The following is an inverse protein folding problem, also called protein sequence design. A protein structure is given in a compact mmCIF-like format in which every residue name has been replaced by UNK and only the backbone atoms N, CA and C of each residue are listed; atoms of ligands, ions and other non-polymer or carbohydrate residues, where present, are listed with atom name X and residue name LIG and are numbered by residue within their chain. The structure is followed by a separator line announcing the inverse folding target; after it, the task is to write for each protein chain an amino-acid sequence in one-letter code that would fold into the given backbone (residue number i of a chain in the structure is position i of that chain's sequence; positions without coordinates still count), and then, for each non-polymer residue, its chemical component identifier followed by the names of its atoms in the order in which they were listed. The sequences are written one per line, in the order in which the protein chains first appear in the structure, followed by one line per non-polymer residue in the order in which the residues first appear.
data_IF_230500977028
#
_entry.id   IF_230500977028
#
_cell.length_a   1.000
_cell.length_b   1.000
_cell.length_c   1.000
_cell.angle_alpha   90.00
_cell.angle_beta   90.00
_cell.angle_gamma   90.00
#
_symmetry.space_group_name_H-M   'P 1'
#
loop_
_entity.id
_entity.type
_entity.pdbx_description
1 polymer ?
#
# COMPACT_ATOMS: atom_id res chain seq x y z
N UNK A 1 36.41 4.67 9.51
CA UNK A 1 35.33 5.31 9.86
C UNK A 1 34.37 5.45 8.25
N UNK A 2 34.63 4.49 7.67
CA UNK A 2 33.72 4.17 6.63
C UNK A 2 32.56 3.61 6.81
N UNK A 3 31.16 3.55 7.37
CA UNK A 3 30.51 2.92 7.89
C UNK A 3 28.89 3.16 6.96
N UNK A 4 29.33 2.48 5.91
CA UNK A 4 28.25 1.82 4.68
C UNK A 4 26.93 1.03 5.79
N UNK A 5 26.25 1.92 6.08
CA UNK A 5 25.10 1.58 6.69
C UNK A 5 24.25 0.35 5.51
N UNK A 6 24.31 -1.23 5.68
CA UNK A 6 23.71 -1.84 4.76
C UNK A 6 21.99 -1.65 4.99
N UNK A 7 21.43 -0.90 3.58
CA UNK A 7 19.80 -0.43 3.96
C UNK A 7 19.06 -1.60 3.29
N UNK A 8 18.59 -1.49 4.25
CA UNK A 8 17.51 -2.74 4.38
C UNK A 8 16.30 -2.68 3.51
N UNK A 9 15.83 -2.69 2.68
CA UNK A 9 15.07 -2.33 1.39
C UNK A 9 15.85 -2.16 -0.08
N UNK A 10 16.19 -3.14 -0.61
CA UNK A 10 16.76 -2.83 -1.99
C UNK A 10 16.11 -1.83 -3.35
N UNK A 11 16.15 -0.93 -2.69
CA UNK A 11 15.56 0.09 -3.92
C UNK A 11 16.01 0.17 -5.36
N UNK A 12 17.15 -0.46 -5.48
CA UNK A 12 17.96 -0.66 -6.55
C UNK A 12 17.23 -2.08 -7.91
N UNK A 13 16.24 -2.34 -7.34
CA UNK A 13 15.22 -3.14 -8.71
C UNK A 13 15.01 -2.05 -9.64
N UNK A 14 14.45 -0.72 -9.14
CA UNK A 14 13.39 0.15 -10.27
C UNK A 14 14.32 1.47 -9.68
N UNK A 15 15.27 1.61 -9.44
CA UNK A 15 16.09 2.65 -9.14
C UNK A 15 15.07 3.77 -8.43
N UNK A 16 14.52 3.49 -7.05
CA UNK A 16 13.56 4.36 -5.83
C UNK A 16 14.64 5.86 -5.65
N UNK A 17 13.51 6.55 -5.74
CA UNK A 17 13.96 7.78 -5.16
C UNK A 17 12.85 8.11 -3.69
N UNK A 18 13.46 8.72 -2.95
CA UNK A 18 12.78 8.80 -1.29
C UNK A 18 12.19 10.24 -2.14
N UNK A 19 10.61 10.37 -1.62
CA UNK A 19 9.54 11.29 -1.67
C UNK A 19 9.61 12.41 -0.63
N UNK A 20 9.51 12.03 0.57
CA UNK A 20 9.27 12.74 1.45
C UNK A 20 10.11 12.28 3.06
N UNK A 21 9.79 11.40 2.96
CA UNK A 21 9.77 10.02 4.51
C UNK A 21 11.01 9.30 4.11
N UNK A 22 12.04 9.88 4.48
CA UNK A 22 13.10 9.05 4.77
C UNK A 22 13.37 8.29 5.38
N UNK A 23 12.95 8.14 6.87
CA UNK A 23 12.61 7.69 7.82
C UNK A 23 12.00 6.17 7.29
N UNK A 24 10.79 6.62 6.94
CA UNK A 24 10.29 5.40 6.88
C UNK A 24 10.81 4.21 5.37
N UNK A 25 10.95 5.37 4.24
CA UNK A 25 11.83 4.63 3.28
C UNK A 25 13.16 3.47 3.29
N UNK A 26 13.55 3.97 4.82
CA UNK A 26 14.69 3.11 4.82
C UNK A 26 14.55 1.58 5.21
N UNK A 27 13.52 1.29 5.57
CA UNK A 27 12.97 -0.19 5.82
C UNK A 27 12.06 -0.75 4.85
N UNK A 28 11.77 -2.06 4.92
CA UNK A 28 10.53 -2.88 4.57
C UNK A 28 9.36 -3.24 5.38
N UNK A 29 8.15 -2.75 4.91
CA UNK A 29 7.32 -3.20 5.67
C UNK A 29 6.03 -3.84 4.96
N UNK A 30 5.35 -4.75 5.79
CA UNK A 30 4.16 -5.83 5.46
C UNK A 30 2.68 -4.58 5.11
N UNK A 31 2.57 -4.27 3.88
CA UNK A 31 1.43 -4.24 3.38
C UNK A 31 0.42 -4.92 2.61
N UNK A 32 -0.93 -4.39 3.29
CA UNK A 32 -1.81 -5.36 3.01
C UNK A 32 -2.90 -4.71 1.71
N UNK A 33 -2.21 -5.80 0.84
CA UNK A 33 -3.14 -5.71 -0.92
C UNK A 33 -4.42 -5.16 -0.66
N UNK A 34 -5.64 -5.63 0.14
CA UNK A 34 -6.68 -5.55 0.48
C UNK A 34 -6.11 -4.41 1.92
N UNK A 35 -6.50 -3.43 2.23
CA UNK A 35 -6.28 -2.56 3.09
C UNK A 35 -6.99 -3.21 4.70
N UNK A 36 -6.17 -3.30 5.75
CA UNK A 36 -7.38 -3.46 6.82
C UNK A 36 -8.64 -2.65 7.07
N UNK A 37 -8.66 -1.60 6.33
CA UNK A 37 -9.56 -0.64 6.38
C UNK A 37 -10.74 -1.26 5.99
N UNK A 38 -10.27 -1.48 4.54
CA UNK A 38 -11.64 -2.32 3.55
C UNK A 38 -12.05 -3.61 4.10
N UNK A 39 -11.03 -4.55 5.36
CA UNK A 39 -11.48 -5.96 5.45
C UNK A 39 -12.93 -5.58 7.12
N UNK A 40 -12.23 -4.69 7.32
CA UNK A 40 -12.49 -4.10 8.56
C UNK A 40 -13.95 -2.82 9.03
N UNK A 41 -13.00 -1.46 8.31
CA UNK A 41 -14.07 -0.38 8.84
C UNK A 41 -16.04 -0.97 9.26
N UNK A 42 -16.33 -1.68 8.21
CA UNK A 42 -17.52 -2.08 8.61
C UNK A 42 -18.28 -2.61 9.62
N UNK A 43 -17.24 -3.07 10.64
CA UNK A 43 -17.30 -4.03 11.55
C UNK A 43 -17.65 -3.40 12.68
N UNK A 44 -18.49 -4.09 13.70
CA UNK A 44 -18.80 -3.52 15.00
C UNK A 44 -17.46 -3.24 16.16
N UNK A 45 -16.25 -4.02 16.31
CA UNK A 45 -15.59 -4.37 16.43
C UNK A 45 -14.66 -2.22 16.13
N UNK A 46 -14.50 -2.54 14.85
CA UNK A 46 -14.06 -1.44 14.28
C UNK A 46 -14.51 -0.29 14.88
N UNK A 47 -16.42 0.46 14.79
CA UNK A 47 -16.80 1.45 15.25
C UNK A 47 -16.64 1.38 16.83
N UNK A 48 -16.36 0.52 17.94
CA UNK A 48 -16.25 0.61 18.79
C UNK A 48 -14.91 0.68 19.09
N UNK A 49 -13.92 0.80 18.66
CA UNK A 49 -12.63 0.89 19.33
C UNK A 49 -11.25 0.91 18.16
N UNK A 50 -11.53 1.18 16.37
CA UNK A 50 -10.54 0.94 15.61
C UNK A 50 -10.39 -0.68 15.34
N UNK A 51 -9.07 -0.32 14.78
CA UNK A 51 -8.33 -1.77 14.31
C UNK A 51 -7.88 -2.16 15.43
N UNK A 52 -7.56 -1.59 16.42
CA UNK A 52 -6.41 -2.39 17.53
C UNK A 52 -7.78 -3.18 18.29
N UNK A 53 -9.07 -2.49 18.61
CA UNK A 53 -10.16 -3.05 18.75
C UNK A 53 -10.21 -4.54 18.46
N UNK A 54 -10.39 -4.31 17.09
CA UNK A 54 -10.56 -5.40 15.54
C UNK A 54 -10.22 -6.63 16.60
N UNK A 55 -8.58 -6.58 16.38
CA UNK A 55 -7.47 -7.71 16.62
C UNK A 55 -7.67 -8.34 17.43
N UNK A 56 -8.37 -7.66 18.95
CA UNK A 56 -8.48 -8.20 20.19
C UNK A 56 -9.64 -9.06 20.25
N UNK A 57 -10.86 -8.28 19.56
CA UNK A 57 -12.27 -9.15 20.28
C UNK A 57 -13.12 -9.26 18.69
N UNK A 58 -12.22 -9.27 17.80
CA UNK A 58 -12.77 -9.73 15.85
C UNK A 58 -12.38 -11.34 15.62
N UNK A 59 -12.38 -12.04 15.76
CA UNK A 59 -11.94 -13.59 15.17
C UNK A 59 -11.60 -13.50 13.94
N UNK A 60 -12.58 -13.15 13.34
CA UNK A 60 -12.81 -13.02 11.61
C UNK A 60 -11.89 -11.84 10.94
N UNK A 61 -11.84 -11.07 11.72
CA UNK A 61 -11.12 -9.57 10.88
C UNK A 61 -9.24 -10.44 11.95
N UNK A 62 -8.90 -10.64 12.42
CA UNK A 62 -7.55 -10.95 12.84
C UNK A 62 -7.18 -12.45 11.66
N UNK A 63 -8.34 -13.23 11.47
CA UNK A 63 -7.48 -14.14 10.07
C UNK A 63 -7.30 -13.41 9.14
N UNK A 64 -8.78 -12.56 8.23
CA UNK A 64 -8.23 -11.28 7.26
C UNK A 64 -6.90 -10.67 7.46
N UNK A 65 -6.68 -10.36 8.72
CA UNK A 65 -5.65 -9.41 8.43
C UNK A 65 -4.54 -10.17 8.13
N UNK A 66 -4.46 -11.12 9.11
CA UNK A 66 -3.17 -11.92 8.86
C UNK A 66 -3.03 -12.90 7.86
N UNK A 67 -3.57 -13.18 6.83
CA UNK A 67 -3.61 -13.80 5.59
C UNK A 67 -2.70 -13.59 4.77
N UNK A 68 -1.76 -14.24 4.83
CA UNK A 68 -0.40 -14.24 4.33
C UNK A 68 -0.55 -13.98 2.58
N UNK A 69 -1.87 -14.48 1.94
CA UNK A 69 -2.05 -13.94 0.47
C UNK A 69 -2.46 -12.49 0.48
N UNK A 70 -2.26 -11.87 1.39
CA UNK A 70 -3.20 -10.77 1.53
C UNK A 70 -1.86 -9.66 2.14
N UNK A 71 -0.60 -10.05 2.11
CA UNK A 71 0.75 -9.42 2.78
C UNK A 71 2.09 -9.74 1.66
N UNK A 72 2.22 -8.01 1.13
CA UNK A 72 3.08 -7.99 0.53
C UNK A 72 4.75 -7.51 0.98
N UNK A 73 5.78 -7.75 0.30
CA UNK A 73 6.86 -6.66 1.12
C UNK A 73 6.63 -5.27 0.36
N UNK A 74 6.83 -3.91 0.61
CA UNK A 74 6.71 -2.68 0.55
C UNK A 74 7.94 -1.95 0.91
N UNK A 75 8.32 -1.17 0.18
CA UNK A 75 8.65 0.02 0.73
C UNK A 75 8.50 1.35 1.66
N UNK A 76 8.68 1.06 2.98
CA UNK A 76 7.72 2.09 4.22
C UNK A 76 7.23 3.31 4.04
N UNK A 77 7.82 4.03 2.93
CA UNK A 77 7.11 5.15 2.33
C UNK A 77 6.04 5.22 1.44
N UNK A 78 6.31 3.99 1.03
CA UNK A 78 5.40 4.04 -0.05
C UNK A 78 3.99 3.30 0.24
N UNK A 79 4.45 2.71 0.95
CA UNK A 79 3.27 2.02 2.46
C UNK A 79 2.63 2.79 3.03
N UNK A 80 3.33 3.82 3.50
CA UNK A 80 2.45 4.81 4.23
C UNK A 80 1.54 6.13 2.86
N UNK A 81 1.81 5.78 1.61
CA UNK A 81 1.34 6.71 0.43
C UNK A 81 0.28 5.99 0.13
N UNK A 82 0.26 4.37 0.06
CA UNK A 82 -0.87 3.86 -0.19
C UNK A 82 -1.95 3.75 1.10
N UNK A 83 -1.72 3.98 1.90
CA UNK A 83 -2.62 4.58 3.08
C UNK A 83 -3.91 2.89 2.97
N UNK A 84 -5.01 3.57 2.62
CA UNK A 84 -6.04 2.88 2.50
C UNK A 84 -6.89 3.41 0.99
N UNK A 85 -5.94 4.12 -0.03
CA UNK A 85 -6.49 4.25 -1.42
C UNK A 85 -6.59 3.01 -2.24
N UNK A 86 -7.81 3.66 -2.97
CA UNK A 86 -8.34 2.40 -4.43
C UNK A 86 -7.19 2.13 -5.61
N UNK A 87 -6.89 0.85 -5.46
CA UNK A 87 -6.02 0.59 -7.06
C UNK A 87 -7.07 1.35 -8.40
N UNK A 88 -6.18 2.13 -9.04
CA UNK A 88 -6.55 2.11 -10.49
C UNK A 88 -5.54 2.99 -11.37
N UNK A 89 -5.34 2.75 -12.47
CA UNK A 89 -4.62 3.61 -13.43
C UNK A 89 -4.32 5.32 -13.49
N UNK A 90 -3.13 5.39 -13.50
CA UNK A 90 -2.89 6.76 -13.44
C UNK A 90 -1.73 7.26 -14.41
N UNK A 91 -1.83 7.39 -15.45
CA UNK A 91 -1.65 7.63 -16.86
C UNK A 91 -0.69 8.87 -16.57
N UNK A 92 -1.67 10.06 -16.19
CA UNK A 92 -1.41 11.60 -16.09
C UNK A 92 -0.63 11.62 -14.61
N UNK A 93 -0.51 10.83 -13.93
CA UNK A 93 0.30 11.05 -12.56
C UNK A 93 2.05 11.02 -13.01
N UNK A 94 2.61 11.83 -12.45
CA UNK A 94 4.40 11.46 -12.68
C UNK A 94 4.94 10.66 -11.73
N UNK A 95 5.62 10.05 -11.84
CA UNK A 95 6.64 9.30 -10.92
C UNK A 95 6.79 9.84 -9.93
N UNK A 96 6.72 9.40 -8.39
CA UNK A 96 7.22 10.06 -7.68
C UNK A 96 8.11 9.52 -6.60
N UNK A 97 8.47 8.38 -7.22
CA UNK A 97 9.72 6.86 -6.50
C UNK A 97 10.83 7.29 -7.05
N UNK A 98 11.44 7.86 -8.45
CA UNK A 98 12.67 8.07 -8.74
C UNK A 98 11.80 7.16 -9.95
N UNK A 99 13.00 6.05 -10.66
CA UNK A 99 12.16 5.36 -11.50
C UNK A 99 11.40 4.09 -11.61
N UNK A 100 10.50 4.06 -10.06
CA UNK A 100 9.60 3.20 -9.64
C UNK A 100 8.56 3.57 -10.29
N UNK A 101 7.41 2.31 -11.00
CA UNK A 101 6.56 2.64 -11.92
C UNK A 101 5.16 2.97 -10.41
N UNK A 102 5.68 2.57 -9.32
CA UNK A 102 4.16 2.89 -8.55
C UNK A 102 3.74 4.51 -8.77
N UNK A 103 2.53 4.75 -8.23
CA UNK A 103 2.19 6.31 -8.81
C UNK A 103 1.05 6.55 -7.44
N UNK A 104 0.77 7.48 -6.81
CA UNK A 104 -0.11 8.24 -5.80
C UNK A 104 -0.68 9.06 -6.42
N UNK A 105 -2.13 9.42 -6.48
CA UNK A 105 -2.93 10.48 -6.62
C UNK A 105 -3.22 10.76 -5.15
N UNK A 106 -2.90 11.67 -4.22
CA UNK A 106 -3.26 12.02 -3.15
C UNK A 106 -5.01 12.69 -3.11
N UNK A 107 -4.82 13.42 -3.81
CA UNK A 107 -6.43 14.18 -4.25
C UNK A 107 -7.15 12.97 -4.23
N UNK A 108 -7.29 12.19 -5.57
CA UNK A 108 -8.40 11.37 -5.72
C UNK A 108 -8.83 10.45 -4.85
N UNK A 109 -6.98 9.66 -4.31
CA UNK A 109 -6.96 8.70 -3.38
C UNK A 109 -7.20 7.71 -3.72
N UNK A 110 -6.41 7.42 -4.89
CA UNK A 110 -5.73 6.51 -5.71
C UNK A 110 -4.00 6.36 -5.91
N UNK A 111 -4.05 5.05 -6.41
CA UNK A 111 -2.48 4.42 -6.31
C UNK A 111 -2.73 3.58 -7.54
N UNK A 112 -1.54 3.51 -8.39
CA UNK A 112 -1.08 2.70 -9.08
C UNK A 112 -0.30 1.74 -8.85
N UNK A 113 -0.36 0.83 -8.71
CA UNK A 113 0.70 -0.50 -8.32
C UNK A 113 1.75 -0.53 -9.37
N UNK A 114 2.73 -1.18 -8.96
CA UNK A 114 3.79 -1.63 -9.85
C UNK A 114 3.26 -2.53 -10.77
N UNK A 115 3.79 -3.24 -11.86
CA UNK A 115 3.67 -4.36 -12.84
C UNK A 115 4.68 -5.16 -11.99
N UNK A 116 3.66 -6.09 -11.31
CA UNK A 116 3.98 -7.43 -10.79
C UNK A 116 3.47 -7.64 -9.47
N UNK A 117 2.75 -6.53 -8.69
CA UNK A 117 1.27 -6.52 -7.67
C UNK A 117 0.84 -7.88 -8.24
N UNK A 118 0.03 -8.75 -7.19
CA UNK A 118 0.19 -9.94 -7.43
C UNK A 118 -1.53 -9.08 -8.47
N UNK A 119 -1.73 -10.05 -9.38
CA UNK A 119 -2.82 -9.80 -10.51
C UNK A 119 -4.35 -9.97 -9.97
N UNK A 120 -4.55 -9.59 -9.04
CA UNK A 120 -6.10 -9.37 -8.62
C UNK A 120 -5.98 -7.85 -8.79
N UNK A 121 -5.19 -6.91 -8.69
CA UNK A 121 -5.53 -5.41 -9.00
C UNK A 121 -5.86 -5.04 -10.17
N UNK A 122 -5.56 -5.52 -11.07
CA UNK A 122 -5.47 -5.84 -12.25
C UNK A 122 -6.80 -5.96 -13.12
N UNK A 123 -7.39 -7.44 -12.21
CA UNK A 123 -9.13 -7.35 -12.15
C UNK A 123 -9.96 -6.05 -12.16
N UNK A 124 -9.81 -5.72 -10.61
CA UNK A 124 -10.22 -4.47 -9.71
C UNK A 124 -10.14 -3.28 -10.46
N UNK A 125 -9.16 -2.88 -11.45
CA UNK A 125 -8.95 -1.82 -12.36
C UNK A 125 -9.55 -1.78 -13.49
N UNK A 126 -9.96 -3.18 -14.17
CA UNK A 126 -10.63 -3.83 -15.00
C UNK A 126 -12.28 -3.46 -15.00
N UNK A 127 -12.58 -3.45 -14.34
CA UNK A 127 -13.84 -3.28 -13.55
C UNK A 127 -14.71 -2.05 -14.36
N UNK A 128 -15.62 -1.97 -15.47
CA UNK A 128 -15.83 -0.33 -16.30
C UNK A 128 -16.58 0.85 -14.66
N UNK A 129 -16.43 1.34 -14.41
CA UNK A 129 -16.63 2.08 -13.52
C UNK A 129 -15.37 3.05 -12.66
N UNK A 130 -14.00 2.52 -12.67
CA UNK A 130 -12.84 2.94 -12.25
C UNK A 130 -12.54 4.16 -12.91
N UNK A 131 -12.69 4.29 -14.06
CA UNK A 131 -12.72 5.72 -14.79
C UNK A 131 -13.54 6.32 -14.97
N UNK A 132 -13.84 6.94 -14.20
CA UNK A 132 -14.31 8.60 -13.81
C UNK A 132 -12.91 9.44 -12.44
N UNK A 133 -12.41 10.67 -13.56
CA UNK A 133 -12.47 11.74 -12.88
C UNK A 133 -14.02 12.63 -13.01
N UNK A 134 -14.02 13.10 -11.51
CA UNK A 134 -14.68 13.99 -11.15
C UNK A 134 -14.33 14.81 -9.65
#
# INVERSE_FOLDING_TARGET
MDGEIRRPARPEVCGYEVRTDSNRAQRIEWEHIVPAWVLGHQRQCWQKGGRENCKTSDPVFRVMEADMHNLSPTIGEVNADLSNYSYGMLPSTPHQYGACPTRTDFKQRVTEPRDGTPSGWRRVARLPGVDRGQ
#
